data_IF_122071962012
#
_entry.id   IF_122071962012
#
_cell.length_a   1.000
_cell.length_b   1.000
_cell.length_c   1.000
_cell.angle_alpha   90.00
_cell.angle_beta   90.00
_cell.angle_gamma   90.00
#
_symmetry.space_group_name_H-M   'P 1'
#
loop_
_entity.id
_entity.type
_entity.pdbx_description
1 polymer ?
#
# COMPACT_ATOMS: atom_id res chain seq x y z
N UNK A 1 -27.22 -40.80 29.17
CA UNK A 1 -26.28 -41.78 27.71
C UNK A 1 -26.23 -40.60 26.47
N UNK A 2 -26.75 -39.85 26.58
CA UNK A 2 -26.74 -38.31 25.24
C UNK A 2 -25.43 -37.47 25.70
N UNK A 3 -25.25 -37.35 26.79
CA UNK A 3 -23.86 -36.42 27.32
C UNK A 3 -22.74 -37.69 27.17
N UNK A 4 -22.50 -38.69 26.86
CA UNK A 4 -21.35 -39.31 26.61
C UNK A 4 -21.45 -39.69 25.08
N UNK A 5 -22.43 -39.88 23.89
CA UNK A 5 -22.44 -39.77 23.02
C UNK A 5 -22.06 -38.53 22.35
N UNK A 6 -22.34 -36.99 22.81
CA UNK A 6 -21.70 -36.04 22.28
C UNK A 6 -20.26 -35.49 22.82
N UNK A 7 -19.79 -36.25 23.77
CA UNK A 7 -18.47 -35.72 24.18
C UNK A 7 -17.35 -36.81 23.15
N UNK A 8 -17.90 -38.24 23.12
CA UNK A 8 -17.20 -38.49 21.91
C UNK A 8 -17.05 -38.42 20.71
N UNK A 9 -18.03 -37.61 20.33
CA UNK A 9 -18.28 -37.19 19.04
C UNK A 9 -17.54 -36.06 18.88
N UNK A 10 -17.18 -35.04 19.84
CA UNK A 10 -16.60 -34.01 19.87
C UNK A 10 -15.05 -34.37 19.54
N UNK A 11 -14.54 -35.46 20.48
CA UNK A 11 -13.18 -35.81 20.23
C UNK A 11 -12.86 -36.68 19.03
N UNK A 12 -13.90 -37.21 18.45
CA UNK A 12 -13.95 -38.04 16.83
C UNK A 12 -13.47 -36.52 15.84
N UNK A 13 -13.82 -35.29 15.76
CA UNK A 13 -13.94 -34.64 15.09
C UNK A 13 -12.56 -33.86 15.45
N UNK A 14 -12.08 -33.53 16.70
CA UNK A 14 -10.73 -33.07 17.08
C UNK A 14 -9.83 -33.91 16.74
N UNK A 15 -9.81 -35.27 16.50
CA UNK A 15 -8.91 -35.88 15.80
C UNK A 15 -8.99 -36.24 14.67
N UNK A 16 -10.06 -35.93 14.05
CA UNK A 16 -9.86 -35.57 12.23
C UNK A 16 -9.41 -34.48 11.98
N UNK A 17 -9.72 -33.50 13.00
CA UNK A 17 -8.85 -32.25 12.80
C UNK A 17 -7.46 -32.02 13.05
N UNK A 18 -6.67 -32.83 13.78
CA UNK A 18 -5.67 -33.38 14.15
C UNK A 18 -5.01 -33.72 13.02
N UNK A 19 -5.81 -35.37 12.29
CA UNK A 19 -5.12 -36.10 11.29
C UNK A 19 -5.40 -35.22 9.99
N UNK A 20 -6.35 -34.31 9.80
CA UNK A 20 -6.20 -33.54 8.30
C UNK A 20 -4.94 -32.56 8.51
N UNK A 21 -4.70 -32.06 9.95
CA UNK A 21 -3.89 -31.05 9.65
C UNK A 21 -2.41 -32.15 9.23
N UNK A 22 -1.97 -33.05 10.18
CA UNK A 22 -0.68 -33.84 10.18
C UNK A 22 -0.71 -34.15 8.28
N UNK A 23 -1.51 -34.40 7.90
CA UNK A 23 -1.58 -34.88 6.38
C UNK A 23 -1.16 -33.68 6.04
N UNK A 24 -1.82 -32.52 5.90
CA UNK A 24 -1.66 -31.12 5.22
C UNK A 24 -0.02 -30.74 5.39
N UNK A 25 0.50 -31.17 6.49
CA UNK A 25 1.99 -30.43 6.99
C UNK A 25 2.91 -32.00 6.08
N UNK A 26 2.52 -32.94 6.26
CA UNK A 26 3.25 -34.08 5.70
C UNK A 26 3.04 -33.77 3.99
N UNK A 27 2.09 -33.49 3.47
CA UNK A 27 1.85 -32.84 2.15
C UNK A 27 3.09 -32.04 1.19
N UNK A 28 2.65 -30.60 2.51
CA UNK A 28 3.54 -29.32 2.61
C UNK A 28 5.03 -29.76 2.52
N UNK A 29 5.43 -30.74 3.59
CA UNK A 29 6.82 -30.95 3.81
C UNK A 29 7.35 -31.43 2.48
N UNK A 30 6.44 -32.29 1.77
CA UNK A 30 6.88 -33.35 0.63
C UNK A 30 7.01 -32.56 -0.47
N UNK A 31 6.37 -31.80 -0.89
CA UNK A 31 6.44 -30.33 -1.66
C UNK A 31 7.64 -29.83 -2.13
N UNK A 32 8.34 -29.50 -0.60
CA UNK A 32 9.49 -28.61 -0.19
C UNK A 32 10.61 -29.59 -0.31
N UNK A 33 10.68 -31.07 -0.72
CA UNK A 33 11.47 -31.46 -0.46
C UNK A 33 11.85 -32.13 -1.87
N UNK A 34 10.63 -32.07 -2.88
CA UNK A 34 10.97 -32.58 -4.72
C UNK A 34 11.29 -31.04 -5.25
N UNK A 35 10.80 -30.50 -4.72
CA UNK A 35 11.52 -28.71 -5.88
C UNK A 35 12.99 -28.31 -5.23
N UNK A 36 13.94 -29.04 -4.39
CA UNK A 36 14.96 -28.39 -3.79
C UNK A 36 16.07 -27.75 -4.83
N UNK A 37 16.38 -28.46 -5.91
CA UNK A 37 17.11 -28.14 -6.97
C UNK A 37 17.04 -27.12 -7.70
N UNK A 38 15.90 -26.22 -7.76
CA UNK A 38 16.28 -24.67 -8.32
C UNK A 38 15.16 -23.78 -7.60
N UNK A 39 14.67 -23.82 -6.59
CA UNK A 39 13.59 -23.33 -5.55
C UNK A 39 14.50 -21.90 -5.12
N UNK A 40 13.67 -20.80 -5.80
CA UNK A 40 13.92 -19.35 -5.14
C UNK A 40 13.32 -20.06 -3.36
N UNK A 41 14.83 -19.37 -2.53
CA UNK A 41 15.08 -19.54 -1.52
C UNK A 41 13.22 -18.76 -0.39
N UNK A 42 12.86 -19.47 0.65
CA UNK A 42 11.96 -18.83 0.94
C UNK A 42 11.95 -19.24 2.74
N UNK A 43 11.74 -17.96 3.44
CA UNK A 43 11.49 -17.75 4.92
C UNK A 43 10.72 -18.84 5.62
N UNK A 44 11.50 -19.11 6.81
CA UNK A 44 10.25 -20.09 7.53
C UNK A 44 9.18 -19.00 7.99
N UNK A 45 8.15 -19.74 8.58
CA UNK A 45 7.26 -19.50 9.30
C UNK A 45 6.09 -19.33 8.50
N UNK A 46 5.83 -20.26 7.53
CA UNK A 46 4.46 -19.96 6.39
C UNK A 46 3.43 -20.87 7.41
N UNK A 47 2.20 -19.92 7.66
CA UNK A 47 0.86 -20.62 8.55
C UNK A 47 0.37 -21.25 7.33
N UNK A 48 -0.48 -22.49 7.86
CA UNK A 48 -1.44 -22.83 6.68
C UNK A 48 -2.54 -21.85 6.57
N UNK A 49 -3.12 -22.02 5.16
CA UNK A 49 -4.14 -21.15 4.35
C UNK A 49 -3.42 -19.68 4.01
N UNK A 50 -2.83 -18.95 5.29
CA UNK A 50 -2.69 -17.52 5.21
C UNK A 50 -0.71 -17.57 4.54
N UNK A 51 -0.19 -18.68 4.86
CA UNK A 51 1.36 -18.60 4.14
C UNK A 51 2.17 -17.43 5.03
N UNK A 52 2.91 -16.56 4.47
CA UNK A 52 3.86 -15.83 5.35
C UNK A 52 2.99 -14.47 5.57
N UNK A 53 1.89 -14.34 5.48
CA UNK A 53 1.05 -12.84 5.70
C UNK A 53 1.29 -12.29 7.60
N UNK A 54 1.58 -13.75 8.43
CA UNK A 54 1.62 -13.07 9.94
C UNK A 54 3.10 -12.32 9.97
N UNK A 55 3.78 -12.63 8.66
CA UNK A 55 5.68 -11.99 8.77
C UNK A 55 5.16 -10.10 8.65
N UNK A 56 4.12 -9.70 8.03
CA UNK A 56 4.07 -8.50 7.26
C UNK A 56 3.11 -7.33 8.47
N UNK A 57 2.95 -8.14 9.32
CA UNK A 57 2.04 -7.40 10.50
C UNK A 57 2.66 -6.26 10.91
N UNK A 58 1.40 -5.03 11.19
CA UNK A 58 0.98 -4.01 11.17
C UNK A 58 2.30 -3.33 12.38
N UNK A 59 3.04 -3.69 13.30
CA UNK A 59 4.24 -2.82 14.00
C UNK A 59 5.22 -2.51 13.18
N UNK A 60 5.55 -2.46 11.97
CA UNK A 60 6.65 -2.07 11.26
C UNK A 60 6.75 -1.86 9.99
N UNK A 61 6.62 -0.99 9.48
CA UNK A 61 6.24 -1.04 7.80
C UNK A 61 6.86 -2.11 6.90
N UNK A 62 6.00 -2.56 6.48
CA UNK A 62 6.15 -3.72 5.41
C UNK A 62 7.94 -3.79 4.64
N UNK A 63 7.80 -2.90 4.01
CA UNK A 63 9.42 -2.65 3.30
C UNK A 63 10.64 -3.01 4.25
N UNK A 64 10.80 -2.63 5.60
CA UNK A 64 11.80 -2.51 6.23
C UNK A 64 11.36 -3.98 7.00
N UNK A 65 10.44 -5.32 6.71
CA UNK A 65 10.49 -6.38 7.15
C UNK A 65 10.88 -7.20 6.14
N UNK A 66 10.86 -6.38 4.94
CA UNK A 66 10.72 -7.55 3.65
C UNK A 66 12.27 -7.57 3.45
N UNK A 67 13.40 -6.11 4.14
CA UNK A 67 14.90 -5.89 4.02
C UNK A 67 15.45 -6.78 4.81
N UNK A 68 14.56 -7.25 6.20
CA UNK A 68 15.16 -7.98 7.30
C UNK A 68 15.16 -9.20 6.76
N UNK A 69 13.85 -9.41 5.85
CA UNK A 69 14.00 -11.03 5.74
C UNK A 69 15.22 -11.20 4.24
N UNK A 70 15.02 -10.28 3.35
CA UNK A 70 16.40 -10.22 2.23
C UNK A 70 18.14 -10.24 2.88
N UNK A 71 18.46 -9.55 3.84
CA UNK A 71 19.21 -9.71 4.73
C UNK A 71 19.90 -11.87 4.75
N UNK A 72 18.76 -12.25 5.12
CA UNK A 72 18.56 -13.77 6.03
C UNK A 72 18.63 -15.04 4.47
N UNK A 73 17.71 -14.25 3.93
CA UNK A 73 17.46 -15.37 2.21
C UNK A 73 17.76 -14.94 1.21
N UNK A 74 18.76 -13.59 1.43
CA UNK A 74 19.46 -13.07 -0.12
C UNK A 74 18.20 -12.07 -0.79
N UNK A 75 18.98 -11.62 -2.05
CA UNK A 75 18.74 -10.53 -2.85
C UNK A 75 17.26 -11.18 -3.68
N UNK A 76 16.87 -12.15 -3.82
CA UNK A 76 15.62 -12.42 -4.60
C UNK A 76 15.45 -13.87 -3.32
N UNK A 77 13.85 -13.76 -3.02
CA UNK A 77 13.51 -14.83 -2.45
C UNK A 77 11.72 -14.73 -2.63
N UNK A 78 11.28 -15.71 -1.78
CA UNK A 78 9.82 -15.87 -2.33
C UNK A 78 9.17 -16.37 -1.01
N UNK A 79 7.82 -15.65 -1.34
CA UNK A 79 6.86 -15.72 0.36
C UNK A 79 5.24 -16.43 -0.63
N UNK A 80 4.93 -16.68 0.28
CA UNK A 80 3.53 -17.36 0.01
C UNK A 80 2.43 -16.45 0.74
N UNK A 81 1.89 -15.81 0.09
CA UNK A 81 0.40 -14.62 0.54
C UNK A 81 -1.05 -15.27 0.52
N UNK A 82 -1.10 -16.03 1.34
CA UNK A 82 -2.73 -16.64 1.22
C UNK A 82 -2.39 -17.94 0.23
N UNK A 83 -2.97 -17.87 -1.38
CA UNK A 83 -2.98 -19.12 -2.19
C UNK A 83 -2.20 -18.17 -3.06
N UNK A 84 -1.47 -16.98 -3.10
CA UNK A 84 -0.52 -16.07 -3.94
C UNK A 84 1.28 -16.51 -3.86
N UNK A 85 1.71 -17.11 -4.86
CA UNK A 85 3.40 -17.11 -4.50
C UNK A 85 3.79 -16.05 -4.66
N UNK A 86 4.41 -15.07 -4.47
CA UNK A 86 5.10 -13.79 -4.58
C UNK A 86 6.19 -14.17 -4.33
N UNK A 87 7.09 -13.39 -5.83
CA UNK A 87 8.36 -13.39 -5.54
C UNK A 87 8.80 -11.96 -4.87
N UNK A 88 9.44 -11.84 -4.09
CA UNK A 88 10.58 -10.57 -3.75
C UNK A 88 11.66 -9.95 -4.32
N UNK A 89 11.75 -8.72 -4.58
CA UNK A 89 13.31 -8.74 -5.07
C UNK A 89 14.12 -7.49 -4.53
N UNK A 90 14.99 -7.44 -4.04
CA UNK A 90 15.50 -6.67 -3.58
C UNK A 90 16.66 -6.17 -3.76
N UNK A 91 17.77 -6.50 -4.85
CA UNK A 91 18.27 -6.07 -5.09
C UNK A 91 18.56 -4.72 -6.06
N UNK A 92 19.13 -3.93 -6.43
CA UNK A 92 18.94 -2.73 -7.55
C UNK A 92 19.10 -3.23 -9.02
N UNK A 93 20.08 -4.43 -9.17
CA UNK A 93 20.57 -5.08 -10.35
C UNK A 93 19.52 -6.09 -10.81
N UNK A 94 19.08 -6.72 -10.05
CA UNK A 94 17.65 -7.48 -10.06
C UNK A 94 16.07 -6.16 -10.64
N UNK A 95 16.52 -5.46 -9.29
CA UNK A 95 15.17 -4.41 -9.87
C UNK A 95 14.98 -3.81 -11.40
N UNK A 96 16.40 -3.54 -11.84
CA UNK A 96 16.83 -2.67 -12.93
C UNK A 96 16.70 -3.83 -13.99
N UNK A 97 16.53 -5.33 -13.92
CA UNK A 97 16.17 -5.95 -14.82
C UNK A 97 14.69 -6.37 -15.02
N UNK A 98 14.15 -6.50 -13.87
CA UNK A 98 12.61 -6.51 -14.50
C UNK A 98 11.86 -5.40 -14.93
N UNK A 99 12.92 -4.12 -14.21
CA UNK A 99 12.17 -2.86 -15.04
C UNK A 99 12.55 -2.22 -15.87
N UNK A 100 13.60 -2.74 -17.25
CA UNK A 100 13.84 -2.90 -17.93
C UNK A 100 13.84 -3.83 -18.79
N UNK A 101 14.72 -4.61 -18.87
CA UNK A 101 14.49 -5.59 -19.72
C UNK A 101 12.99 -6.92 -20.07
N UNK A 102 12.73 -7.60 -18.71
CA UNK A 102 11.14 -8.01 -18.47
C UNK A 102 10.15 -6.78 -17.84
N UNK A 103 10.38 -5.12 -18.19
CA UNK A 103 9.02 -4.54 -17.64
C UNK A 103 7.74 -5.34 -18.14
N UNK A 104 7.71 -5.46 -19.84
CA UNK A 104 6.40 -5.69 -20.52
C UNK A 104 5.62 -6.71 -19.91
N UNK A 105 6.68 -7.89 -19.04
CA UNK A 105 5.64 -8.86 -18.69
C UNK A 105 5.42 -9.00 -16.99
N UNK A 106 6.34 -7.75 -16.46
CA UNK A 106 5.96 -7.89 -15.03
C UNK A 106 5.09 -6.72 -14.89
N UNK A 107 5.02 -5.72 -15.64
CA UNK A 107 4.10 -4.34 -15.59
C UNK A 107 2.66 -4.90 -15.09
N UNK A 108 1.83 -6.09 -15.43
CA UNK A 108 0.39 -6.10 -15.08
C UNK A 108 0.56 -6.14 -13.37
N UNK A 109 -0.44 -5.15 -12.87
CA UNK A 109 -0.78 -4.45 -11.43
C UNK A 109 -1.76 -5.76 -10.94
N UNK A 110 -1.68 -6.55 -9.25
CA UNK A 110 -2.36 -7.06 -9.05
C UNK A 110 -4.18 -6.63 -8.72
N UNK A 111 -4.66 -6.87 -9.48
CA UNK A 111 -6.44 -6.68 -8.81
C UNK A 111 -6.54 -6.86 -7.36
N UNK A 112 -6.31 -5.79 -6.28
CA UNK A 112 -6.40 -5.61 -4.79
C UNK A 112 -7.90 -4.72 -4.61
N UNK A 113 -8.16 -4.80 -3.04
CA UNK A 113 -9.15 -3.76 -2.85
C UNK A 113 -9.50 -2.43 -3.36
N UNK A 114 -8.00 -2.14 -2.84
CA UNK A 114 -7.32 -0.80 -2.94
C UNK A 114 -8.15 -0.08 -4.53
N UNK A 115 -7.66 -1.10 -5.55
CA UNK A 115 -7.63 -1.19 -6.66
C UNK A 115 -9.05 -1.00 -7.16
N UNK A 116 -9.91 -1.72 -7.03
CA UNK A 116 -11.47 -1.90 -6.67
C UNK A 116 -12.51 -0.89 -6.07
N UNK A 117 -12.09 -0.38 -4.89
CA UNK A 117 -13.08 0.46 -4.14
C UNK A 117 -12.52 1.42 -4.20
N UNK A 118 -11.06 2.27 -4.30
CA UNK A 118 -10.53 3.47 -4.57
C UNK A 118 -10.21 4.17 -5.52
N UNK A 119 -9.44 2.51 -6.55
CA UNK A 119 -9.41 2.71 -7.93
C UNK A 119 -10.12 2.94 -8.87
N UNK A 120 -10.98 3.22 -8.75
CA UNK A 120 -12.52 3.09 -9.66
C UNK A 120 -12.26 2.17 -10.20
N UNK A 121 -12.62 0.78 -9.97
CA UNK A 121 -12.65 -0.26 -10.36
C UNK A 121 -11.19 -0.81 -11.49
N UNK A 122 -9.97 -0.86 -10.36
CA UNK A 122 -8.75 -0.55 -11.32
C UNK A 122 -8.41 0.22 -11.90
N UNK A 123 -9.47 1.46 -12.58
CA UNK A 123 -8.88 2.25 -13.41
C UNK A 123 -7.93 3.66 -13.24
N UNK A 124 -7.24 3.92 -12.06
CA UNK A 124 -6.41 4.67 -11.62
C UNK A 124 -5.33 4.51 -12.04
N UNK A 125 -4.48 5.49 -12.78
CA UNK A 125 -3.27 5.00 -13.84
C UNK A 125 -2.14 4.09 -12.83
N UNK A 126 -2.24 3.92 -11.52
CA UNK A 126 -0.94 3.62 -10.53
C UNK A 126 -1.24 1.81 -10.32
N UNK A 127 -3.12 1.52 -10.58
CA UNK A 127 -3.73 0.32 -10.35
C UNK A 127 -3.85 -0.34 -11.23
N UNK A 128 -3.91 0.41 -12.60
CA UNK A 128 -4.49 0.05 -13.50
C UNK A 128 -3.91 -1.26 -14.04
N UNK A 129 -4.18 -2.52 -15.07
CA UNK A 129 -3.71 -3.53 -15.72
C UNK A 129 -2.70 -3.18 -16.51
N UNK A 130 -1.84 -3.89 -16.86
CA UNK A 130 -1.10 -3.23 -18.40
C UNK A 130 -1.78 -3.51 -19.73
N UNK A 131 -2.02 -2.86 -20.01
CA UNK A 131 -2.94 -2.86 -21.32
C UNK A 131 -3.35 -1.65 -22.11
N UNK A 132 -3.76 -1.72 -23.31
CA UNK A 132 -4.41 -0.17 -23.78
C UNK A 132 -4.59 0.74 -23.39
N UNK A 133 -5.61 0.36 -22.42
CA UNK A 133 -6.28 1.84 -21.48
C UNK A 133 -4.73 2.52 -20.57
N UNK A 134 -4.17 1.31 -20.29
CA UNK A 134 -3.23 2.09 -19.40
C UNK A 134 -2.01 2.61 -20.10
N UNK A 135 -1.68 2.42 -21.30
CA UNK A 135 -0.47 2.73 -22.58
C UNK A 135 -1.22 4.23 -22.75
N UNK A 136 -2.50 4.81 -23.21
CA UNK A 136 -3.03 5.62 -23.37
C UNK A 136 -3.04 7.07 -21.97
N UNK A 137 -3.24 6.41 -21.14
CA UNK A 137 -3.21 7.17 -19.96
C UNK A 137 -2.18 7.52 -19.38
N UNK A 138 -0.95 6.61 -19.60
CA UNK A 138 0.27 6.62 -19.55
C UNK A 138 1.04 8.41 -20.35
N UNK A 139 0.18 7.95 -22.15
CA UNK A 139 0.58 8.76 -22.97
C UNK A 139 0.06 10.18 -21.94
N UNK A 140 -1.29 10.35 -22.08
CA UNK A 140 -1.96 11.71 -21.93
C UNK A 140 -0.65 12.34 -20.42
N UNK A 141 -0.48 11.44 -19.44
CA UNK A 141 0.43 12.09 -18.43
C UNK A 141 1.49 12.57 -18.75
N UNK A 142 2.44 11.73 -19.34
CA UNK A 142 3.55 12.08 -20.01
C UNK A 142 3.76 13.20 -20.90
N UNK A 143 2.92 13.35 -21.64
CA UNK A 143 2.75 14.71 -22.80
C UNK A 143 2.35 15.36 -22.55
N UNK A 144 0.85 15.68 -21.83
CA UNK A 144 0.22 16.36 -21.37
C UNK A 144 0.17 17.47 -20.36
N UNK A 145 1.04 16.61 -19.33
CA UNK A 145 0.45 16.94 -17.71
C UNK A 145 2.00 17.33 -17.29
N UNK A 146 2.82 15.92 -17.78
CA UNK A 146 4.35 15.74 -17.10
C UNK A 146 5.42 16.17 -17.88
N UNK A 147 4.73 16.96 -19.20
CA UNK A 147 5.83 17.30 -20.01
C UNK A 147 6.74 18.30 -19.69
N UNK A 148 8.28 18.86 -20.16
CA UNK A 148 8.88 19.31 -19.66
C UNK A 148 8.64 21.04 -20.06
N UNK A 149 7.64 21.18 -21.05
CA UNK A 149 7.32 22.12 -21.30
C UNK A 149 5.73 22.81 -20.60
N UNK A 150 5.27 21.85 -20.18
CA UNK A 150 3.91 22.41 -18.95
C UNK A 150 4.31 22.51 -17.84
N UNK A 151 5.55 21.89 -17.59
CA UNK A 151 6.03 21.60 -15.97
C UNK A 151 6.63 23.37 -15.67
N UNK A 152 7.59 23.58 -17.41
CA UNK A 152 7.65 25.00 -17.02
C UNK A 152 6.90 26.18 -17.17
N UNK A 153 5.70 25.95 -17.61
CA UNK A 153 4.66 26.70 -17.70
C UNK A 153 4.03 26.89 -16.24
N UNK A 154 4.13 26.16 -15.86
CA UNK A 154 3.22 25.68 -14.37
C UNK A 154 4.46 26.32 -13.07
N UNK A 155 5.73 26.89 -13.20
CA UNK A 155 6.92 27.32 -12.83
C UNK A 155 6.52 27.43 -11.72
N UNK A 156 5.61 29.10 -11.93
CA UNK A 156 4.95 30.28 -11.37
C UNK A 156 4.09 29.34 -10.11
N UNK A 157 3.52 28.68 -9.67
CA UNK A 157 2.87 28.06 -9.13
C UNK A 157 3.62 27.81 -8.28
N UNK A 158 4.85 26.82 -8.21
CA UNK A 158 5.38 26.27 -7.29
C UNK A 158 6.39 27.60 -6.18
N UNK A 159 7.00 28.49 -7.44
CA UNK A 159 7.43 29.90 -6.94
C UNK A 159 6.59 30.30 -6.17
N UNK A 160 5.48 30.80 -6.21
CA UNK A 160 4.48 31.52 -5.49
C UNK A 160 4.12 30.39 -4.06
N UNK A 161 4.45 29.69 -4.07
CA UNK A 161 3.46 28.65 -2.53
C UNK A 161 4.88 28.55 -1.67
N UNK A 162 6.60 28.23 -2.56
CA UNK A 162 7.41 28.75 -1.93
C UNK A 162 7.61 29.59 -1.19
N UNK A 163 7.35 30.92 -1.75
CA UNK A 163 7.18 32.51 -1.11
C UNK A 163 6.89 32.32 -0.13
N UNK A 164 5.60 31.99 -0.40
CA UNK A 164 4.40 32.39 0.42
C UNK A 164 4.89 31.32 1.94
N UNK A 165 5.29 29.84 1.67
CA UNK A 165 6.36 29.32 2.92
C UNK A 165 7.20 30.26 3.44
N UNK A 166 8.17 30.47 2.95
CA UNK A 166 9.28 31.35 3.35
C UNK A 166 8.77 33.09 3.93
N UNK A 167 7.43 33.52 3.48
CA UNK A 167 7.17 34.56 4.11
C UNK A 167 6.27 34.30 5.70
N UNK A 168 5.89 33.29 5.49
CA UNK A 168 5.09 32.46 6.95
C UNK A 168 6.27 32.14 8.28
N UNK A 169 7.36 31.49 7.93
CA UNK A 169 8.77 31.12 8.48
C UNK A 169 9.34 33.00 9.27
N UNK A 170 9.44 33.39 8.07
CA UNK A 170 9.89 35.02 9.04
C UNK A 170 8.86 35.68 9.71
N UNK A 171 7.58 35.19 9.26
CA UNK A 171 6.64 36.15 10.20
C UNK A 171 6.46 35.31 11.43
N UNK A 172 6.76 34.02 11.29
CA UNK A 172 6.70 32.78 13.07
C UNK A 172 7.57 33.78 13.79
N UNK A 173 9.15 33.87 13.29
CA UNK A 173 10.75 34.10 13.69
C UNK A 173 10.04 35.95 14.09
N UNK A 174 9.58 36.87 13.34
CA UNK A 174 9.65 37.95 13.56
C UNK A 174 8.37 37.56 14.95
N UNK A 175 7.61 37.43 14.92
CA UNK A 175 6.68 37.07 15.98
C UNK A 175 6.74 37.06 17.57
N UNK A 176 7.99 35.78 17.53
CA UNK A 176 8.87 35.46 18.59
C UNK A 176 9.93 36.41 18.84
N UNK A 177 9.92 37.61 18.58
CA UNK A 177 10.99 38.35 18.91
C UNK A 177 12.74 37.98 18.33
N UNK A 178 12.73 37.23 17.03
CA UNK A 178 13.95 36.07 16.56
C UNK A 178 14.37 35.29 17.57
N UNK A 179 13.79 35.01 18.79
CA UNK A 179 13.92 33.83 18.83
C UNK A 179 14.14 32.40 18.78
N UNK A 180 14.65 31.19 19.05
CA UNK A 180 14.89 30.44 18.69
C UNK A 180 13.02 29.77 18.75
N UNK A 181 12.61 29.17 17.29
CA UNK A 181 10.86 28.52 17.10
C UNK A 181 10.76 27.35 16.71
N UNK A 182 10.84 26.60 17.42
CA UNK A 182 10.13 24.78 17.09
C UNK A 182 9.37 24.97 15.86
N UNK A 183 9.53 24.69 15.11
CA UNK A 183 8.55 24.18 13.88
C UNK A 183 8.54 22.94 13.01
N UNK A 184 7.26 22.34 13.41
CA UNK A 184 6.89 20.90 12.94
C UNK A 184 7.47 21.24 11.05
N UNK A 185 8.53 21.18 10.75
CA UNK A 185 8.88 20.70 9.33
C UNK A 185 7.89 19.73 8.33
N UNK A 186 7.53 18.75 9.07
CA UNK A 186 6.67 17.77 8.38
C UNK A 186 5.61 18.31 7.75
N UNK A 187 4.59 19.07 8.74
CA UNK A 187 3.34 19.81 9.04
C UNK A 187 3.36 20.41 7.78
N UNK A 188 4.36 21.45 7.43
CA UNK A 188 5.02 22.82 7.07
C UNK A 188 5.00 22.15 5.43
N UNK A 189 5.88 21.14 5.44
CA UNK A 189 6.40 20.39 3.90
C UNK A 189 4.95 19.93 3.08
N UNK A 190 4.01 19.60 3.93
CA UNK A 190 2.47 18.58 3.43
C UNK A 190 1.73 19.25 3.05
N UNK A 191 1.47 20.85 4.10
CA UNK A 191 0.31 21.89 3.81
C UNK A 191 1.37 22.61 2.45
N UNK A 192 2.54 22.69 2.17
CA UNK A 192 3.00 23.28 0.88
C UNK A 192 3.02 22.36 -0.53
N UNK A 193 3.16 20.72 -0.50
CA UNK A 193 2.81 20.06 -1.40
C UNK A 193 1.45 19.80 -1.48
N UNK A 194 0.43 19.52 -0.54
CA UNK A 194 -0.62 20.02 -0.74
C UNK A 194 -1.41 21.12 -1.59
N UNK A 195 -0.92 22.36 -1.17
CA UNK A 195 -1.26 23.81 -2.11
C UNK A 195 -1.00 23.41 -3.31
N UNK A 196 0.67 23.42 -3.38
CA UNK A 196 0.79 23.09 -4.86
C UNK A 196 0.04 22.57 -6.29
N UNK A 197 -0.28 21.21 -5.55
CA UNK A 197 -0.84 20.05 -6.39
C UNK A 197 -2.43 20.59 -6.27
N UNK A 198 -3.28 21.02 -5.06
CA UNK A 198 -4.49 21.78 -5.58
C UNK A 198 -4.43 22.93 -6.55
N UNK A 199 -3.45 23.62 -6.44
CA UNK A 199 -3.61 25.02 -7.01
C UNK A 199 -3.38 24.37 -8.49
N UNK A 200 -2.41 23.79 -8.48
CA UNK A 200 -1.99 22.66 -10.07
C UNK A 200 -3.66 22.04 -10.93
N UNK A 201 -4.51 21.44 -10.23
CA UNK A 201 -5.14 21.03 -10.07
C UNK A 201 -6.62 21.79 -10.30
N UNK A 202 -7.10 22.44 -9.24
CA UNK A 202 -8.41 23.10 -9.05
C UNK A 202 -7.90 24.79 -9.27
N UNK A 203 -6.94 25.33 -9.28
CA UNK A 203 -6.58 26.81 -9.09
C UNK A 203 -6.86 27.05 -8.04
N UNK A 204 -7.16 26.04 -6.91
CA UNK A 204 -7.16 26.60 -5.80
C UNK A 204 -6.42 27.07 -4.57
N UNK A 205 -6.53 27.71 -3.53
CA UNK A 205 -5.67 27.49 -2.44
C UNK A 205 -5.83 28.06 -1.06
N UNK A 206 -5.98 26.80 -0.19
CA UNK A 206 -6.03 27.07 0.86
C UNK A 206 -5.26 27.81 2.20
N UNK A 207 -5.72 28.06 3.47
CA UNK A 207 -4.70 28.62 4.16
C UNK A 207 -4.65 27.92 5.65
N UNK A 208 -3.64 28.37 6.07
CA UNK A 208 -3.47 27.65 7.09
C UNK A 208 -4.29 27.10 8.36
N UNK A 209 -5.08 28.37 8.30
CA UNK A 209 -6.34 28.81 9.49
C UNK A 209 -7.35 27.50 8.90
N UNK A 210 -7.71 27.77 7.41
CA UNK A 210 -8.59 26.46 6.85
C UNK A 210 -8.34 25.03 6.99
N UNK A 211 -7.03 24.98 7.13
CA UNK A 211 -6.76 23.52 7.78
C UNK A 211 -7.11 23.56 9.22
N UNK A 212 -6.66 23.60 9.84
CA UNK A 212 -6.81 23.81 11.32
C UNK A 212 -8.46 24.04 11.69
N UNK A 213 -9.63 24.36 10.88
CA UNK A 213 -10.86 24.35 11.67
C UNK A 213 -11.27 23.32 10.92
N UNK A 214 -11.68 22.58 12.18
CA UNK A 214 -12.69 21.43 11.49
C UNK A 214 -13.85 21.47 11.06
N UNK A 215 -13.89 20.84 10.05
CA UNK A 215 -15.17 20.92 9.17
C UNK A 215 -15.02 21.75 7.94
N UNK A 216 -13.77 22.52 7.55
CA UNK A 216 -13.99 22.89 6.60
C UNK A 216 -13.19 22.65 5.15
N UNK A 217 -13.98 22.78 3.75
CA UNK A 217 -13.29 22.22 3.29
C UNK A 217 -12.44 21.24 2.39
N UNK A 218 -11.50 22.73 3.00
CA UNK A 218 -9.92 22.00 3.14
C UNK A 218 -9.65 20.97 4.13
N UNK A 219 -9.94 20.51 5.24
CA UNK A 219 -9.95 19.75 6.55
C UNK A 219 -10.71 18.63 6.04
N UNK A 220 -11.57 18.61 5.18
CA UNK A 220 -12.32 17.53 4.87
C UNK A 220 -11.76 16.61 3.77
N UNK A 221 -11.07 17.49 2.70
CA UNK A 221 -10.20 17.11 1.63
C UNK A 221 -8.38 16.51 1.98
N UNK A 222 -8.02 17.66 2.88
CA UNK A 222 -6.62 16.64 3.66
C UNK A 222 -7.18 15.54 3.86
N UNK A 223 -8.05 15.66 5.08
CA UNK A 223 -8.24 14.00 5.78
C UNK A 223 -8.63 12.95 4.94
N UNK A 224 -9.47 13.54 4.51
CA UNK A 224 -10.05 12.48 2.59
C UNK A 224 -8.81 11.62 2.34
N UNK A 225 -7.60 12.43 1.49
CA UNK A 225 -6.65 12.36 0.92
C UNK A 225 -5.34 11.53 1.56
N UNK A 226 -5.98 11.87 3.19
CA UNK A 226 -4.37 11.27 4.18
C UNK A 226 -5.30 9.91 4.43
N UNK A 227 -6.36 9.66 4.49
CA UNK A 227 -7.40 8.24 4.55
C UNK A 227 -6.98 7.47 3.51
N UNK A 228 -7.05 7.80 2.16
CA UNK A 228 -7.25 7.81 1.00
C UNK A 228 -5.27 6.72 0.97
N UNK A 229 -4.64 7.82 1.05
CA UNK A 229 -3.19 7.04 1.27
C UNK A 229 -3.07 6.10 2.35
N UNK A 230 -3.13 5.79 3.75
CA UNK A 230 -3.21 5.06 4.90
C UNK A 230 -3.68 3.87 3.67
N UNK A 231 -5.32 3.96 3.47
CA UNK A 231 -5.93 2.83 3.53
C UNK A 231 -5.40 2.20 2.06
N UNK A 232 -4.42 2.91 1.34
CA UNK A 232 -3.76 2.39 -0.09
C UNK A 232 -2.69 1.38 0.12
N UNK A 233 -2.28 1.67 1.61
CA UNK A 233 -1.26 0.94 1.70
C UNK A 233 -1.26 -0.31 3.11
N UNK A 234 -2.59 -0.43 3.63
CA UNK A 234 -3.15 -1.50 4.26
C UNK A 234 -3.51 -2.47 3.40
N UNK A 235 -2.85 -3.72 3.78
CA UNK A 235 -2.89 -4.84 3.03
C UNK A 235 -4.40 -5.25 4.17
N UNK A 236 -5.71 -5.81 2.99
CA UNK A 236 -6.70 -6.45 3.39
C UNK A 236 -6.75 -7.88 3.61
N UNK A 237 -7.36 -9.11 4.72
CA UNK A 237 -7.13 -10.37 4.60
C UNK A 237 -8.22 -10.83 3.03
N UNK A 238 -8.78 -10.15 2.74
CA UNK A 238 -9.23 -10.64 1.37
C UNK A 238 -8.77 -10.47 0.38
N UNK A 239 -7.26 -9.15 0.32
CA UNK A 239 -6.71 -9.65 -0.72
C UNK A 239 -6.17 -11.11 -0.92
N UNK A 240 -5.38 -11.30 -0.02
CA UNK A 240 -4.41 -12.55 0.02
C UNK A 240 -5.48 -13.79 0.11
N UNK A 241 -6.90 -14.05 0.86
CA UNK A 241 -7.93 -15.10 0.67
C UNK A 241 -9.62 -14.27 0.62
N UNK A 242 -9.38 -14.64 -0.98
CA UNK A 242 -10.96 -13.99 -1.55
C UNK A 242 -12.21 -13.80 -0.66
N UNK A 243 -12.07 -15.34 -0.43
CA UNK A 243 -13.49 -15.83 0.60
C UNK A 243 -13.32 -15.18 1.93
N UNK A 244 -12.24 -14.56 2.33
CA UNK A 244 -12.64 -13.59 3.68
C UNK A 244 -12.71 -12.50 3.21
N UNK A 245 -13.09 -11.91 2.07
CA UNK A 245 -13.11 -10.51 1.69
C UNK A 245 -14.81 -10.06 2.45
N UNK A 246 -15.46 -10.90 2.44
CA UNK A 246 -17.27 -10.51 3.59
C UNK A 246 -16.52 -10.33 4.79
N UNK A 247 -15.74 -10.83 5.49
CA UNK A 247 -15.61 -11.13 7.10
C UNK A 247 -14.89 -10.03 7.35
N UNK A 248 -14.78 -8.41 6.49
CA UNK A 248 -14.54 -7.49 6.90
C UNK A 248 -13.35 -7.26 8.37
N UNK A 249 -12.44 -8.28 9.07
CA UNK A 249 -12.42 -8.11 10.55
C UNK A 249 -12.01 -6.91 10.89
N UNK A 250 -11.14 -6.15 9.82
CA UNK A 250 -10.34 -4.83 10.35
C UNK A 250 -11.43 -3.90 10.14
N UNK A 251 -12.60 -3.82 9.49
CA UNK A 251 -13.14 -2.51 8.90
C UNK A 251 -12.56 -1.61 8.34
N UNK A 252 -11.68 -2.14 7.15
CA UNK A 252 -11.00 -1.44 6.31
C UNK A 252 -11.71 -1.87 4.74
N UNK A 253 -12.32 -2.66 4.55
CA UNK A 253 -12.89 -2.86 2.91
C UNK A 253 -14.16 -1.61 2.97
N UNK A 254 -14.73 -1.40 4.32
CA UNK A 254 -15.88 -0.59 4.58
C UNK A 254 -15.57 0.86 4.42
N UNK A 255 -14.50 1.12 4.82
CA UNK A 255 -13.63 2.40 4.89
C UNK A 255 -13.62 2.63 3.58
N UNK A 256 -12.95 1.61 2.30
CA UNK A 256 -12.54 1.91 1.32
C UNK A 256 -13.67 2.23 0.86
N UNK A 257 -14.78 1.52 1.05
CA UNK A 257 -15.88 1.86 -0.17
C UNK A 257 -16.63 3.53 0.22
N UNK A 258 -16.54 3.71 1.42
CA UNK A 258 -17.05 4.94 2.14
C UNK A 258 -16.00 5.97 1.18
N UNK A 259 -14.42 5.70 1.20
CA UNK A 259 -14.14 7.36 0.78
C UNK A 259 -14.18 6.97 -1.08
N UNK A 260 -14.93 6.16 -1.51
CA UNK A 260 -15.02 6.46 -3.10
C UNK A 260 -16.45 6.69 -3.61
N UNK A 261 -17.33 7.26 -2.12
CA UNK A 261 -18.36 7.92 -2.39
C UNK A 261 -18.75 8.85 -1.53
N UNK A 262 -17.49 9.78 -1.27
CA UNK A 262 -17.36 11.17 -1.33
C UNK A 262 -16.42 11.90 -2.22
#
# INVERSE_FOLDING_TARGET
MEYFSSFTQSIIELLALLLLYHLWRAKANYRNKCDKKMAVPQPNGAWPLIGHFPLLSASVPVCKTLGAIADKCGPIYSLKLGKHQTLIVSSWEFVKECFTTNDRILATRPSISVGRHIGYDNAIFALAPYGPYWREIRKIATTDLLSSHRLEMLKHVRHLEIETLIKGLKLLCAKNSFNPVEVNMSNLIEHFTFNVNLKLIAGKRFSPREYGEQGSEAWRIERAIKEAIYLSGVFVAGDVIPWLEWMDFQGHVGSKRVISTV
#
